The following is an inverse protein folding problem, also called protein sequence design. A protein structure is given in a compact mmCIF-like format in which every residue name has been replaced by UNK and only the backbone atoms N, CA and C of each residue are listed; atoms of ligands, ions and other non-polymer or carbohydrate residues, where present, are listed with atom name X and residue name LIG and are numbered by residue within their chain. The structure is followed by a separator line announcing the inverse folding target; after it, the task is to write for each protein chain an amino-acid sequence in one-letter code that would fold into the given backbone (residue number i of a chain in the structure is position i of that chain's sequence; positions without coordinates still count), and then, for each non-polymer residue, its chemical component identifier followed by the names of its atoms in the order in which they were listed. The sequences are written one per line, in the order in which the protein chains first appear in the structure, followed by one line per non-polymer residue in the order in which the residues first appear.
data_IF_440025953359
#
_entry.id   IF_440025953359
#
_cell.length_a   1.000
_cell.length_b   1.000
_cell.length_c   1.000
_cell.angle_alpha   90.00
_cell.angle_beta   90.00
_cell.angle_gamma   90.00
#
_symmetry.space_group_name_H-M   'P 1'
#
loop_
_entity.id
_entity.type
_entity.pdbx_description
1 polymer ?
#
# COMPACT_ATOMS: atom_id res chain seq x y z
N UNK A 1 14.98 -7.24 2.48
CA UNK A 1 14.84 -6.68 1.61
C UNK A 1 12.84 -5.63 1.65
N UNK A 2 12.69 -4.70 0.75
CA UNK A 2 11.39 -3.76 1.16
C UNK A 2 10.36 -3.84 0.62
N UNK A 3 10.03 -5.32 0.94
CA UNK A 3 8.66 -6.42 -0.01
C UNK A 3 7.86 -5.64 1.50
N UNK A 4 6.10 -5.46 0.88
CA UNK A 4 5.31 -5.44 2.12
C UNK A 4 5.09 -6.27 3.00
N UNK A 5 5.71 -7.56 2.90
CA UNK A 5 5.75 -8.83 3.93
C UNK A 5 6.83 -8.44 5.05
N UNK A 6 7.92 -8.27 4.48
CA UNK A 6 9.02 -7.80 5.11
C UNK A 6 8.49 -6.55 6.15
N UNK A 7 7.85 -5.59 5.34
CA UNK A 7 7.60 -4.29 6.31
C UNK A 7 6.36 -4.64 7.41
N UNK A 8 5.24 -5.41 6.90
CA UNK A 8 4.56 -6.11 7.97
C UNK A 8 5.37 -6.87 9.23
N UNK A 9 6.15 -8.24 8.49
CA UNK A 9 6.80 -8.50 9.78
C UNK A 9 7.50 -7.70 10.99
N UNK A 10 8.12 -7.02 9.91
CA UNK A 10 9.09 -5.85 11.01
C UNK A 10 8.08 -5.05 11.48
N UNK A 11 6.69 -4.40 11.38
CA UNK A 11 6.30 -3.41 12.17
C UNK A 11 4.53 -3.98 13.25
N UNK A 12 4.36 -5.13 12.51
CA UNK A 12 3.31 -5.23 12.68
C UNK A 12 3.14 -7.09 13.54
N UNK A 13 2.03 -7.07 14.45
CA UNK A 13 1.47 -8.51 15.07
C UNK A 13 0.45 -8.69 14.33
N UNK A 14 0.33 -8.27 12.99
CA UNK A 14 -1.07 -8.99 12.52
C UNK A 14 -1.61 -10.34 11.99
N UNK A 15 -2.30 -11.07 12.56
CA UNK A 15 -2.82 -12.58 12.53
C UNK A 15 -2.33 -12.85 10.67
N UNK A 16 -1.93 -13.90 10.29
CA UNK A 16 -1.40 -14.05 9.29
C UNK A 16 -3.04 -13.50 8.26
N UNK A 17 -4.01 -14.11 8.52
CA UNK A 17 -5.60 -13.81 7.59
C UNK A 17 -5.38 -12.54 7.12
N UNK A 18 -5.08 -11.33 8.30
CA UNK A 18 -4.54 -10.31 7.64
C UNK A 18 -3.67 -9.46 7.02
N UNK A 19 -2.39 -10.72 6.86
CA UNK A 19 -1.09 -9.82 6.01
C UNK A 19 -1.91 -10.39 4.74
N UNK A 20 -2.55 -11.76 4.56
CA UNK A 20 -2.79 -11.99 3.49
C UNK A 20 -3.68 -11.37 2.67
N UNK A 21 -4.69 -10.54 3.42
CA UNK A 21 -5.59 -9.88 3.17
C UNK A 21 -5.10 -8.45 2.65
N UNK A 22 -4.09 -7.85 3.32
CA UNK A 22 -3.20 -6.84 2.81
C UNK A 22 -2.35 -7.28 1.19
N UNK A 23 -2.18 -8.29 1.14
CA UNK A 23 -1.42 -8.99 0.19
C UNK A 23 -2.55 -8.24 -1.17
N UNK A 24 -3.91 -9.11 -0.88
CA UNK A 24 -5.17 -9.29 -1.85
C UNK A 24 -5.44 -8.16 -2.25
N UNK A 25 -5.47 -6.78 -1.46
CA UNK A 25 -5.65 -5.39 -1.35
C UNK A 25 -4.25 -4.80 -2.57
N UNK A 26 -3.11 -5.19 -2.03
CA UNK A 26 -1.91 -4.86 -2.59
C UNK A 26 -1.93 -4.97 -4.32
N UNK A 27 -2.34 -6.55 -4.75
CA UNK A 27 -2.41 -6.84 -5.78
C UNK A 27 -2.91 -6.21 -6.58
N UNK A 28 -4.60 -6.34 -6.15
CA UNK A 28 -5.78 -6.03 -6.87
C UNK A 28 -5.91 -4.43 -6.91
N UNK A 29 -5.08 -3.16 -6.12
CA UNK A 29 -5.57 -2.09 -5.99
C UNK A 29 -5.24 -1.07 -7.07
N UNK A 30 -4.68 -1.50 -8.40
CA UNK A 30 -4.43 -0.76 -9.38
C UNK A 30 -5.39 -0.64 -10.16
N UNK A 31 -6.91 -1.04 -10.04
CA UNK A 31 -7.75 -1.03 -10.78
C UNK A 31 -8.35 0.40 -9.71
N UNK A 32 -8.50 0.55 -8.04
CA UNK A 32 -8.94 1.36 -7.43
C UNK A 32 -8.37 2.61 -7.93
N UNK A 33 -6.95 2.58 -7.99
CA UNK A 33 -6.56 3.64 -8.25
C UNK A 33 -6.64 4.44 -9.40
N UNK A 34 -6.67 3.49 -10.70
CA UNK A 34 -7.33 3.76 -11.84
C UNK A 34 -8.72 4.31 -12.07
N UNK A 35 -9.42 4.10 -11.29
CA UNK A 35 -10.53 4.73 -11.58
C UNK A 35 -11.36 5.63 -10.38
N UNK A 36 -9.99 5.86 -9.43
CA UNK A 36 -10.38 7.01 -9.03
C UNK A 36 -9.33 8.27 -9.22
N UNK A 37 -8.44 7.78 -10.16
CA UNK A 37 -7.47 8.64 -11.00
C UNK A 37 -6.69 9.22 -9.50
N UNK A 38 -6.14 8.91 -8.50
CA UNK A 38 -5.62 9.12 -7.35
C UNK A 38 -4.32 8.10 -7.34
N UNK A 39 -3.61 8.81 -6.25
CA UNK A 39 -2.38 7.85 -6.04
C UNK A 39 -2.74 7.65 -4.52
N UNK A 40 -2.73 5.93 -4.11
CA UNK A 40 -2.99 5.56 -2.62
C UNK A 40 -1.58 5.40 -1.99
N UNK A 41 -1.61 4.82 -0.53
CA UNK A 41 -0.76 5.00 0.60
C UNK A 41 -1.31 4.12 1.41
N UNK A 42 -0.88 2.85 1.67
CA UNK A 42 -1.04 1.76 2.72
C UNK A 42 -0.04 2.22 4.02
N UNK A 43 -1.02 2.70 4.88
CA UNK A 43 -0.36 2.69 6.37
C UNK A 43 -0.91 1.70 7.22
N UNK A 44 -0.10 1.31 8.26
CA UNK A 44 -0.53 0.51 9.24
C UNK A 44 0.27 1.38 10.80
N UNK A 45 -0.74 0.68 11.49
CA UNK A 45 -0.18 1.05 13.21
C UNK A 45 0.54 0.18 13.81
N UNK A 46 1.77 0.87 14.51
CA UNK A 46 2.72 -0.17 14.79
C UNK A 46 2.08 -0.39 16.67
N UNK A 47 2.51 -0.66 17.08
CA UNK A 47 2.50 -1.03 18.60
C UNK A 47 2.56 -0.03 19.35
N UNK A 48 3.26 0.92 18.82
CA UNK A 48 4.11 2.38 19.84
C UNK A 48 3.40 3.20 19.21
N UNK A 49 2.21 3.26 18.45
CA UNK A 49 1.46 4.16 17.60
C UNK A 49 1.86 4.48 16.46
N UNK A 50 3.03 4.77 16.21
CA UNK A 50 4.00 5.45 14.93
C UNK A 50 2.99 4.76 13.85
N UNK A 51 2.70 5.47 12.83
CA UNK A 51 2.23 5.07 10.95
C UNK A 51 3.57 4.51 10.32
N UNK A 52 3.36 3.33 9.81
CA UNK A 52 4.33 3.07 8.68
C UNK A 52 3.78 3.11 7.71
N UNK A 53 4.19 3.13 6.15
CA UNK A 53 3.73 3.36 4.92
C UNK A 53 4.30 1.68 4.51
N UNK A 54 3.73 1.21 4.03
CA UNK A 54 3.67 -0.57 3.86
C UNK A 54 3.88 -0.59 2.04
N UNK A 55 3.02 -0.11 1.54
CA UNK A 55 2.83 0.42 0.22
C UNK A 55 2.07 1.50 -0.63
N UNK A 56 2.64 1.44 -1.61
CA UNK A 56 2.22 2.68 -2.59
C UNK A 56 1.90 2.61 -3.81
N UNK A 57 0.87 2.81 -4.50
CA UNK A 57 0.46 2.81 -5.89
C UNK A 57 0.11 4.15 -6.94
N UNK A 58 0.47 4.25 -7.76
CA UNK A 58 0.02 5.33 -8.97
C UNK A 58 -1.03 4.91 -10.05
N UNK A 59 -2.30 5.59 -10.57
CA UNK A 59 -2.62 5.23 -11.39
C UNK A 59 -1.92 5.19 -12.51
N UNK A 60 -2.58 4.16 -13.30
CA UNK A 60 -1.77 4.22 -14.90
C UNK A 60 -3.06 5.22 -15.56
N UNK A 61 -3.46 5.64 -15.81
CA UNK A 61 -4.70 6.92 -15.63
C UNK A 61 -4.03 7.97 -15.69
N UNK A 62 -3.18 8.12 -14.80
CA UNK A 62 -2.73 9.03 -14.65
C UNK A 62 -2.12 10.67 -15.73
N UNK A 63 -2.61 11.39 -15.98
CA UNK A 63 -1.99 12.59 -16.68
C UNK A 63 -0.85 12.94 -17.08
N UNK A 64 0.34 12.45 -17.91
CA UNK A 64 1.14 13.18 -18.44
C UNK A 64 1.50 14.18 -18.35
N UNK A 65 2.14 14.71 -16.83
CA UNK A 65 2.72 15.81 -16.54
C UNK A 65 3.91 16.08 -17.71
N UNK A 66 3.20 16.52 -18.45
CA UNK A 66 4.68 17.73 -18.90
C UNK A 66 4.97 18.91 -18.68
N UNK A 67 6.12 19.09 -17.87
CA UNK A 67 6.38 20.50 -17.09
C UNK A 67 6.67 21.44 -18.15
N UNK A 68 5.54 22.33 -19.00
CA UNK A 68 6.29 23.09 -19.68
C UNK A 68 7.13 24.60 -19.36
#
# INVERSE_FOLDING_TARGET
MSTLGDLLAEHTMLPGSAVDHLHAVVGEWQMLSDLSFADYLMWVRRDDGVLVCVAQIRPNTAPTVLLA
#
